data_IF_445266953471
#
_entry.id   IF_445266953471
#
_cell.length_a   1.000
_cell.length_b   1.000
_cell.length_c   1.000
_cell.angle_alpha   90.00
_cell.angle_beta   90.00
_cell.angle_gamma   90.00
#
_symmetry.space_group_name_H-M   'P 1'
#
loop_
_entity.id
_entity.type
_entity.pdbx_description
1 polymer ?
#
# COMPACT_ATOMS: atom_id res chain seq x y z
N UNK A 1 -9.79 21.72 -23.58
CA UNK A 1 -10.48 22.97 -22.79
C UNK A 1 -12.15 22.14 -22.72
N UNK A 2 -12.25 21.89 -21.50
CA UNK A 2 -13.90 21.92 -21.20
C UNK A 2 -14.11 20.82 -20.13
N UNK A 3 -14.00 21.68 -18.46
CA UNK A 3 -14.87 21.03 -17.63
C UNK A 3 -16.40 21.15 -17.14
N UNK A 4 -16.88 20.52 -16.81
CA UNK A 4 -17.96 20.72 -15.61
C UNK A 4 -19.40 19.24 -16.14
N UNK A 5 -19.21 18.34 -15.05
CA UNK A 5 -19.63 18.46 -13.83
C UNK A 5 -21.20 18.41 -13.98
N UNK A 6 -21.55 17.06 -13.29
CA UNK A 6 -22.53 16.78 -11.93
C UNK A 6 -22.57 15.36 -11.44
N UNK A 7 -22.80 15.24 -10.05
CA UNK A 7 -23.61 14.37 -9.19
C UNK A 7 -24.01 13.59 -9.45
N UNK A 8 -23.63 11.86 -8.45
CA UNK A 8 -24.63 11.93 -7.43
C UNK A 8 -24.69 10.59 -7.09
N UNK A 9 -24.50 10.85 -5.46
CA UNK A 9 -25.38 9.96 -4.83
C UNK A 9 -24.44 8.98 -3.60
N UNK A 10 -23.71 9.23 -2.64
CA UNK A 10 -23.32 9.04 -1.06
C UNK A 10 -24.47 7.84 -0.69
N UNK A 11 -24.06 6.52 -0.74
CA UNK A 11 -24.97 5.78 0.17
C UNK A 11 -24.79 5.86 1.87
N UNK A 12 -25.70 5.91 2.70
CA UNK A 12 -24.94 6.14 4.20
C UNK A 12 -24.44 4.64 4.63
N UNK A 13 -23.81 4.72 5.81
CA UNK A 13 -23.01 3.68 6.82
C UNK A 13 -23.42 2.44 5.74
N UNK A 14 -22.31 1.81 5.40
CA UNK A 14 -22.57 0.21 5.90
C UNK A 14 -20.89 -0.68 5.42
N UNK A 15 -21.14 -1.42 7.11
CA UNK A 15 -20.51 -2.19 7.22
C UNK A 15 -18.92 -2.34 6.33
N UNK A 16 -17.80 -1.82 7.14
CA UNK A 16 -16.52 -2.66 6.45
C UNK A 16 -17.03 -3.87 6.18
N UNK A 17 -16.75 -4.15 4.49
CA UNK A 17 -16.58 -5.82 4.18
C UNK A 17 -16.02 -6.21 3.95
N UNK A 18 -15.33 -7.41 3.96
CA UNK A 18 -14.02 -7.53 3.74
C UNK A 18 -13.89 -7.85 2.02
N UNK A 19 -12.90 -7.37 1.66
CA UNK A 19 -12.24 -7.46 0.60
C UNK A 19 -12.35 -8.71 -0.04
N UNK A 20 -13.51 -8.95 -1.14
CA UNK A 20 -13.54 -9.58 -2.12
C UNK A 20 -12.49 -9.82 -3.43
N UNK A 21 -12.00 -10.73 -4.12
CA UNK A 21 -10.91 -10.92 -4.47
C UNK A 21 -11.38 -11.28 -6.10
N UNK A 22 -12.65 -11.01 -6.21
CA UNK A 22 -13.69 -10.82 -7.52
C UNK A 22 -13.63 -9.63 -8.11
N UNK A 23 -12.99 -8.70 -7.54
CA UNK A 23 -12.46 -7.31 -8.21
C UNK A 23 -11.18 -6.84 -9.25
N UNK A 24 -10.80 -7.93 -8.15
CA UNK A 24 -9.36 -7.37 -9.26
C UNK A 24 -9.05 -8.78 -10.32
N UNK A 25 -8.77 -8.31 -11.34
CA UNK A 25 -8.16 -9.03 -12.28
C UNK A 25 -6.81 -9.23 -12.65
N UNK A 26 -6.06 -10.01 -13.26
CA UNK A 26 -4.92 -10.54 -13.53
C UNK A 26 -5.26 -10.73 -14.66
N UNK A 27 -3.79 -10.13 -15.28
CA UNK A 27 -3.15 -10.61 -16.66
C UNK A 27 -1.87 -11.05 -16.68
N UNK A 28 -1.78 -12.23 -17.22
CA UNK A 28 -0.68 -13.07 -17.83
C UNK A 28 -0.08 -12.88 -19.33
N UNK A 29 1.11 -11.87 -19.55
CA UNK A 29 1.20 -11.36 -20.45
C UNK A 29 2.57 -12.51 -21.64
N UNK A 30 2.32 -13.89 -20.92
CA UNK A 30 3.17 -14.96 -21.34
C UNK A 30 2.71 -15.46 -22.73
N UNK A 31 0.87 -15.30 -23.00
CA UNK A 31 0.37 -15.58 -23.82
C UNK A 31 0.72 -15.77 -25.16
N UNK A 32 0.99 -14.80 -25.25
CA UNK A 32 0.99 -14.00 -26.73
C UNK A 32 2.51 -13.72 -27.22
N UNK A 33 2.91 -14.61 -28.07
CA UNK A 33 3.86 -13.87 -28.55
C UNK A 33 3.29 -13.69 -30.19
N UNK A 34 3.45 -12.08 -30.07
CA UNK A 34 3.54 -11.70 -31.84
C UNK A 34 3.21 -10.60 -31.33
N UNK A 35 4.38 -9.31 -32.23
CA UNK A 35 4.32 -7.77 -32.30
C UNK A 35 3.05 -7.05 -31.72
N UNK A 36 3.57 -6.23 -30.77
CA UNK A 36 2.93 -4.97 -30.43
C UNK A 36 2.34 -3.91 -31.51
N UNK A 37 1.36 -4.47 -32.41
CA UNK A 37 0.97 -3.39 -33.36
C UNK A 37 -0.81 -2.96 -32.97
N UNK A 38 -0.65 -1.93 -32.69
CA UNK A 38 -1.88 -1.01 -31.99
C UNK A 38 -2.88 -1.09 -33.30
N UNK A 39 -3.91 -1.81 -33.29
CA UNK A 39 -4.86 -2.04 -34.49
C UNK A 39 -5.83 -3.01 -33.97
N UNK A 40 -7.32 -2.60 -33.33
CA UNK A 40 -8.29 -3.08 -32.79
C UNK A 40 -8.99 -3.82 -33.74
N UNK A 41 -9.70 -4.76 -33.15
CA UNK A 41 -10.36 -5.29 -32.62
C UNK A 41 -10.71 -6.90 -32.16
N UNK A 42 -9.57 -7.81 -32.14
CA UNK A 42 -9.94 -9.06 -31.78
C UNK A 42 -9.31 -9.38 -30.70
N UNK A 43 -10.98 -9.79 -29.82
CA UNK A 43 -10.59 -10.52 -28.04
C UNK A 43 -9.68 -11.85 -28.32
N UNK A 44 -9.20 -11.69 -27.82
CA UNK A 44 -8.58 -13.60 -27.41
C UNK A 44 -8.76 -13.71 -26.22
N UNK A 45 -8.96 -15.10 -25.46
CA UNK A 45 -9.92 -15.37 -24.46
C UNK A 45 -9.02 -14.85 -22.97
N UNK A 46 -10.02 -13.71 -22.45
CA UNK A 46 -9.91 -13.64 -21.03
C UNK A 46 -9.91 -14.41 -20.40
N UNK A 47 -8.99 -15.02 -19.27
CA UNK A 47 -9.09 -15.82 -18.23
C UNK A 47 -9.37 -15.19 -17.25
N UNK A 48 -10.97 -14.61 -17.19
CA UNK A 48 -12.01 -14.48 -16.24
C UNK A 48 -11.84 -15.22 -14.89
N UNK A 49 -10.84 -15.11 -13.78
CA UNK A 49 -11.12 -16.10 -13.00
C UNK A 49 -12.43 -15.27 -12.29
N UNK A 50 -13.41 -15.46 -12.01
CA UNK A 50 -14.70 -15.87 -10.89
C UNK A 50 -14.64 -16.72 -9.40
N UNK A 51 -13.83 -15.60 -8.62
CA UNK A 51 -13.49 -16.33 -7.26
C UNK A 51 -14.94 -16.50 -6.85
N UNK A 52 -15.75 -17.25 -6.65
CA UNK A 52 -16.87 -17.10 -5.54
C UNK A 52 -16.29 -18.04 -4.23
N UNK A 53 -15.77 -17.14 -3.30
CA UNK A 53 -15.36 -17.37 -2.03
C UNK A 53 -16.16 -16.73 -1.00
N UNK A 54 -16.35 -17.58 -0.05
CA UNK A 54 -16.98 -16.93 1.83
C UNK A 54 -15.74 -16.61 1.73
N UNK A 55 -15.81 -16.00 3.11
CA UNK A 55 -15.10 -14.44 4.10
C UNK A 55 -13.81 -15.17 4.15
N UNK A 56 -12.22 -14.88 4.03
CA UNK A 56 -11.26 -15.43 4.99
C UNK A 56 -11.53 -15.38 5.92
N UNK A 57 -11.63 -16.51 6.57
CA UNK A 57 -11.10 -16.90 8.48
C UNK A 57 -9.53 -16.68 8.20
N UNK A 58 -9.00 -15.63 8.81
CA UNK A 58 -7.93 -15.92 9.34
C UNK A 58 -7.29 -16.85 9.25
N UNK A 59 -6.35 -17.48 8.50
CA UNK A 59 -5.55 -18.78 8.58
C UNK A 59 -4.29 -18.03 9.75
N UNK A 60 -4.31 -18.89 10.69
CA UNK A 60 -3.75 -18.92 11.56
C UNK A 60 -1.90 -19.45 11.33
N UNK A 61 -1.23 -18.19 10.89
CA UNK A 61 0.03 -18.30 11.18
C UNK A 61 0.86 -17.33 12.24
N UNK A 62 1.36 -17.91 12.96
CA UNK A 62 2.49 -16.98 13.51
C UNK A 62 1.98 -16.35 14.82
N UNK A 63 2.47 -16.40 16.10
CA UNK A 63 2.39 -15.57 16.94
C UNK A 63 3.74 -14.75 17.38
N UNK A 64 4.41 -14.87 16.10
CA UNK A 64 5.15 -13.77 15.67
C UNK A 64 5.17 -12.53 14.95
N UNK A 65 3.87 -13.12 14.42
CA UNK A 65 3.28 -11.88 13.11
C UNK A 65 2.53 -10.77 13.81
N UNK A 66 1.52 -11.42 14.86
CA UNK A 66 0.68 -10.52 16.11
C UNK A 66 1.82 -9.96 16.83
N UNK A 67 2.58 -10.42 16.96
CA UNK A 67 3.48 -9.44 18.31
C UNK A 67 4.29 -8.54 17.42
N UNK A 68 4.50 -8.71 16.17
CA UNK A 68 5.77 -7.34 15.11
C UNK A 68 4.44 -6.46 14.90
N UNK A 69 3.12 -6.84 14.90
CA UNK A 69 2.18 -5.88 14.36
C UNK A 69 1.41 -4.87 15.65
N UNK A 70 1.54 -5.31 16.95
CA UNK A 70 1.35 -4.71 18.10
C UNK A 70 2.35 -3.50 18.35
N UNK A 71 3.35 -4.39 18.32
CA UNK A 71 4.91 -3.12 18.40
C UNK A 71 5.12 -1.52 17.23
N UNK A 72 4.43 -2.45 16.03
CA UNK A 72 4.08 -1.60 14.96
C UNK A 72 2.85 -0.49 15.56
N UNK A 73 1.86 -0.96 16.01
CA UNK A 73 0.42 -0.36 16.56
C UNK A 73 1.10 0.76 17.57
N UNK A 74 2.35 -0.18 18.70
CA UNK A 74 2.99 0.80 20.07
C UNK A 74 3.42 2.25 19.24
N UNK A 75 3.63 2.47 18.01
CA UNK A 75 4.52 3.40 17.49
C UNK A 75 4.08 4.83 16.98
N UNK A 76 2.43 3.84 16.14
CA UNK A 76 1.53 4.73 16.32
C UNK A 76 1.16 5.76 17.37
N UNK A 77 0.82 5.01 18.48
CA UNK A 77 -0.09 5.28 19.43
C UNK A 77 0.62 6.74 20.25
N UNK A 78 1.83 6.10 20.04
CA UNK A 78 3.30 7.29 20.73
C UNK A 78 3.08 8.79 19.87
N UNK A 79 2.04 9.05 19.31
CA UNK A 79 2.17 10.56 18.32
C UNK A 79 0.95 11.11 19.15
N UNK A 80 0.13 9.70 20.01
CA UNK A 80 -1.24 10.82 20.96
C UNK A 80 -0.70 11.18 21.95
N UNK A 81 -1.42 12.32 22.30
CA UNK A 81 -0.95 12.40 23.68
C UNK A 81 -1.52 11.35 24.93
N UNK A 82 -1.00 10.92 26.15
CA UNK A 82 -0.93 10.00 27.30
C UNK A 82 -2.37 9.74 27.29
N UNK A 83 -3.17 10.80 27.43
CA UNK A 83 -5.08 10.49 27.53
C UNK A 83 -5.37 10.05 26.63
N UNK A 84 -5.05 10.45 25.27
CA UNK A 84 -6.04 9.90 24.07
C UNK A 84 -5.21 8.35 23.69
N UNK A 85 -4.04 8.22 24.29
CA UNK A 85 -3.42 6.82 23.80
C UNK A 85 -4.38 5.84 25.23
N UNK A 86 -3.78 6.09 25.55
CA UNK A 86 -4.89 5.24 27.35
C UNK A 86 -6.23 4.93 26.63
N UNK A 87 -7.01 6.03 26.03
CA UNK A 87 -8.73 5.24 25.73
C UNK A 87 -8.39 4.89 24.35
N UNK A 88 -7.93 4.95 23.35
CA UNK A 88 -7.32 4.15 22.55
C UNK A 88 -7.41 2.61 22.75
N UNK A 89 -6.07 2.44 23.16
CA UNK A 89 -5.64 1.23 24.13
C UNK A 89 -6.42 0.24 24.68
N UNK A 90 -7.64 0.81 25.62
CA UNK A 90 -8.41 0.35 26.63
C UNK A 90 -9.71 0.30 25.45
N UNK A 91 -9.77 0.23 24.09
CA UNK A 91 -11.12 0.11 23.63
C UNK A 91 -10.67 -1.35 23.08
N UNK A 92 -11.84 -2.05 23.06
CA UNK A 92 -12.06 -3.78 23.06
C UNK A 92 -11.50 -4.10 21.32
N UNK A 93 -11.67 -3.15 20.57
CA UNK A 93 -11.59 -3.15 19.19
C UNK A 93 -10.33 -2.66 18.53
N UNK A 94 -9.24 -2.40 19.79
CA UNK A 94 -7.89 -1.64 19.34
C UNK A 94 -7.18 -2.33 18.14
N UNK A 95 -7.02 -3.77 17.65
CA UNK A 95 -6.21 -4.35 16.66
C UNK A 95 -6.95 -3.99 15.30
N UNK A 96 -8.22 -3.52 15.49
CA UNK A 96 -9.14 -3.33 14.24
C UNK A 96 -9.22 -1.56 14.01
N UNK A 97 -7.96 -0.73 14.93
CA UNK A 97 -8.32 0.71 14.75
C UNK A 97 -7.97 0.74 13.15
N UNK A 98 -8.06 1.70 12.46
CA UNK A 98 -8.18 2.25 11.25
C UNK A 98 -7.47 3.20 11.20
N UNK A 99 -7.58 4.52 11.60
CA UNK A 99 -7.11 5.50 11.72
C UNK A 99 -7.18 6.41 12.71
N UNK A 100 -6.98 7.60 13.35
CA UNK A 100 -6.58 8.70 14.08
C UNK A 100 -6.56 9.57 13.23
N UNK A 101 -7.73 10.27 13.82
CA UNK A 101 -8.38 12.08 13.56
C UNK A 101 -8.01 12.84 14.55
N UNK A 102 -7.16 14.15 14.01
CA UNK A 102 -6.72 14.70 15.31
C UNK A 102 -6.76 16.33 14.55
N UNK A 103 -7.73 17.32 14.50
CA UNK A 103 -7.70 18.47 13.56
C UNK A 103 -7.95 19.50 15.11
N UNK A 104 -7.12 20.71 14.35
CA UNK A 104 -6.77 21.67 15.67
C UNK A 104 -8.67 22.00 16.11
N UNK A 105 -8.52 22.45 17.16
CA UNK A 105 -9.96 23.11 17.57
C UNK A 105 -11.39 22.13 17.31
N UNK A 106 -11.33 20.91 17.57
CA UNK A 106 -11.76 19.48 17.27
C UNK A 106 -11.80 18.66 18.36
N UNK A 107 -12.47 17.83 18.61
CA UNK A 107 -12.47 16.27 19.50
C UNK A 107 -11.74 15.13 18.70
N UNK A 108 -10.74 15.00 19.08
CA UNK A 108 -10.21 14.07 18.10
C UNK A 108 -11.08 12.66 17.89
N UNK A 109 -10.87 11.98 17.00
CA UNK A 109 -12.10 10.57 17.07
C UNK A 109 -10.76 9.45 16.80
N UNK A 110 -11.05 8.41 17.04
CA UNK A 110 -10.42 7.33 16.75
C UNK A 110 -11.63 6.16 15.85
N UNK A 111 -11.27 5.90 14.63
CA UNK A 111 -12.31 4.78 14.00
C UNK A 111 -12.32 3.43 13.60
N UNK A 112 -12.97 2.96 14.11
CA UNK A 112 -13.09 1.46 14.24
C UNK A 112 -14.05 0.82 12.88
N UNK A 113 -14.35 -0.50 13.05
CA UNK A 113 -15.18 -1.01 12.02
C UNK A 113 -16.58 -0.82 12.54
N UNK A 114 -16.86 -0.77 13.63
CA UNK A 114 -18.29 -0.17 14.70
C UNK A 114 -18.52 0.99 14.56
N UNK A 115 -17.58 1.70 14.13
CA UNK A 115 -18.14 3.56 14.30
C UNK A 115 -16.63 4.69 14.30
N UNK A 116 -16.92 5.89 14.67
CA UNK A 116 -16.19 6.48 15.18
C UNK A 116 -16.18 6.45 16.75
N UNK A 117 -14.78 6.76 17.50
CA UNK A 117 -14.88 6.63 19.00
C UNK A 117 -13.78 7.90 19.20
N UNK A 118 -14.56 9.01 19.89
CA UNK A 118 -14.39 9.99 20.43
C UNK A 118 -13.23 9.51 21.58
N UNK A 119 -11.92 10.05 20.96
CA UNK A 119 -11.24 9.86 22.50
C UNK A 119 -10.99 10.94 23.47
N UNK A 120 -11.26 12.19 23.12
CA UNK A 120 -11.10 13.31 24.12
C UNK A 120 -12.25 14.43 23.99
N UNK A 121 -13.09 14.78 24.68
CA UNK A 121 -13.99 16.19 24.77
C UNK A 121 -13.21 17.23 24.69
N UNK A 122 -12.36 17.41 25.10
CA UNK A 122 -11.10 18.66 24.19
C UNK A 122 -10.68 18.56 23.21
N UNK A 123 -10.95 19.84 22.82
CA UNK A 123 -10.48 20.01 21.45
C UNK A 123 -8.74 20.23 21.32
N UNK A 124 -8.40 19.05 20.14
CA UNK A 124 -6.92 19.25 19.88
C UNK A 124 -6.63 20.96 20.02
N UNK A 125 -5.48 20.94 19.97
CA UNK A 125 -4.51 22.03 20.45
C UNK A 125 -3.74 22.11 19.21
N UNK A 126 -2.64 23.37 18.83
CA UNK A 126 -1.30 23.24 18.64
C UNK A 126 -0.34 22.57 19.03
N UNK A 127 -0.33 22.68 20.56
CA UNK A 127 0.90 21.71 20.98
C UNK A 127 0.23 20.41 20.76
N UNK A 128 -0.60 19.75 20.86
CA UNK A 128 -0.81 18.20 20.04
C UNK A 128 -0.29 18.07 18.52
N UNK A 129 -0.97 19.22 18.19
CA UNK A 129 -0.22 18.89 16.74
C UNK A 129 1.35 18.67 16.63
N UNK A 130 1.77 19.57 17.04
CA UNK A 130 3.28 20.24 17.45
C UNK A 130 4.24 18.70 18.26
N UNK A 131 3.43 18.32 18.96
CA UNK A 131 3.94 17.34 20.14
C UNK A 131 3.84 15.85 18.67
N UNK A 132 2.64 14.96 17.89
CA UNK A 132 2.55 14.51 16.97
C UNK A 132 3.61 14.57 16.02
N UNK A 133 3.88 15.51 15.33
CA UNK A 133 4.57 15.90 14.02
C UNK A 133 6.14 15.60 14.65
N UNK A 134 6.26 16.25 16.12
CA UNK A 134 7.77 15.88 16.45
C UNK A 134 8.21 14.82 16.47
N UNK A 135 6.90 13.23 16.51
CA UNK A 135 7.55 12.09 16.62
C UNK A 135 7.72 11.21 15.33
N UNK A 136 6.99 12.56 14.33
CA UNK A 136 7.14 11.48 12.65
C UNK A 136 8.60 12.32 12.03
N UNK A 137 8.59 11.82 11.44
CA UNK A 137 9.55 12.28 9.99
C UNK A 137 9.17 13.38 9.11
N UNK A 138 10.10 14.00 8.42
CA UNK A 138 9.69 15.08 6.99
C UNK A 138 8.45 14.71 6.54
N UNK A 139 7.08 15.31 6.28
CA UNK A 139 5.99 15.16 5.51
C UNK A 139 6.88 15.60 4.22
N UNK A 140 6.20 14.79 3.12
CA UNK A 140 6.83 14.91 1.75
C UNK A 140 5.83 15.75 1.25
N UNK A 141 6.25 16.16 -0.25
CA UNK A 141 5.50 17.31 -1.04
C UNK A 141 4.03 16.94 -1.16
N UNK A 142 3.80 15.68 -1.01
CA UNK A 142 1.94 15.40 -1.18
C UNK A 142 1.68 15.17 0.57
N UNK A 143 2.34 15.88 1.43
CA UNK A 143 2.02 16.10 2.65
C UNK A 143 1.60 14.66 3.47
N UNK A 144 2.38 13.80 3.44
CA UNK A 144 2.64 12.85 3.69
C UNK A 144 3.53 12.12 4.34
N UNK A 145 3.92 11.72 5.47
CA UNK A 145 5.15 11.24 5.99
C UNK A 145 3.79 9.71 6.85
N UNK A 146 5.49 8.81 6.97
CA UNK A 146 4.95 7.26 7.69
C UNK A 146 6.25 7.18 9.06
N UNK A 147 5.68 6.15 9.54
CA UNK A 147 6.82 5.27 10.73
C UNK A 147 7.60 4.66 10.40
N UNK A 148 8.91 4.95 10.61
CA UNK A 148 10.02 3.81 9.74
C UNK A 148 10.10 2.23 10.88
N UNK A 149 10.07 1.96 9.62
CA UNK A 149 9.70 0.07 9.58
C UNK A 149 8.39 -0.19 9.60
N UNK A 150 7.56 0.82 9.65
CA UNK A 150 5.73 0.21 9.33
C UNK A 150 5.74 0.76 8.36
N UNK A 151 4.02 0.06 8.53
CA UNK A 151 3.25 0.68 7.40
C UNK A 151 2.40 1.59 7.18
N UNK A 152 2.16 2.53 8.46
CA UNK A 152 1.60 3.78 8.99
C UNK A 152 2.00 4.90 8.49
N UNK A 153 0.96 5.55 8.34
CA UNK A 153 0.96 6.70 7.16
C UNK A 153 -0.26 7.91 8.23
N UNK A 154 0.81 8.89 8.12
CA UNK A 154 0.02 10.74 8.79
C UNK A 154 -0.08 10.94 7.54
N UNK A 155 -0.93 11.66 7.50
CA UNK A 155 -1.46 13.03 6.69
C UNK A 155 -1.75 14.11 6.74
N UNK A 156 -1.38 15.07 6.82
CA UNK A 156 -1.05 15.91 7.15
C UNK A 156 -2.11 17.29 6.25
N UNK A 157 -3.03 17.82 7.42
CA UNK A 157 -3.55 18.64 6.96
C UNK A 157 -2.87 20.50 6.82
N UNK A 158 -3.09 21.18 6.12
CA UNK A 158 -1.64 22.19 6.31
C UNK A 158 -3.43 24.06 5.82
N UNK A 159 -2.80 24.27 6.82
CA UNK A 159 -3.39 25.88 6.16
C UNK A 159 -2.57 26.82 4.91
N UNK A 160 -3.49 27.68 4.52
CA UNK A 160 -2.44 28.53 3.41
C UNK A 160 -1.28 29.60 3.97
N UNK A 161 -0.68 29.46 5.35
CA UNK A 161 0.60 29.80 5.68
C UNK A 161 1.60 28.65 5.51
N UNK A 162 1.28 27.13 5.07
CA UNK A 162 1.85 26.06 4.98
C UNK A 162 1.94 25.00 6.65
N UNK A 163 1.52 25.88 7.74
CA UNK A 163 1.45 25.44 8.95
C UNK A 163 0.34 24.14 9.12
N UNK A 164 1.21 23.22 9.58
CA UNK A 164 0.37 21.56 9.96
C UNK A 164 -0.62 22.14 10.77
N UNK A 165 -2.25 21.99 10.04
CA UNK A 165 -3.52 22.31 11.30
C UNK A 165 -4.22 20.84 11.65
N UNK A 166 -4.02 19.93 11.33
CA UNK A 166 -4.54 18.49 10.68
C UNK A 166 -4.07 17.54 10.46
N UNK A 167 -4.22 16.01 11.13
CA UNK A 167 -3.39 14.82 11.36
C UNK A 167 -4.22 14.01 10.89
N UNK A 168 -3.82 12.96 10.38
CA UNK A 168 -5.16 11.93 10.00
C UNK A 168 -4.04 10.64 10.00
N UNK A 169 -3.85 9.68 11.28
CA UNK A 169 -2.59 8.76 11.28
C UNK A 169 -3.46 7.65 11.12
N UNK A 170 -3.33 6.72 9.76
CA UNK A 170 -4.12 5.81 9.32
C UNK A 170 -2.77 4.25 9.79
N UNK A 171 -3.85 3.44 10.34
CA UNK A 171 -3.00 2.29 10.72
C UNK A 171 -2.93 1.33 9.24
N UNK A 172 -1.32 1.46 9.04
CA UNK A 172 -0.88 0.16 7.40
C UNK A 172 -1.18 -1.21 8.39
N UNK A 173 -1.21 -2.17 7.94
CA UNK A 173 -1.10 -3.72 7.88
C UNK A 173 -0.41 -4.62 6.43
N UNK A 174 0.66 -5.29 7.17
CA UNK A 174 0.73 -6.47 6.49
C UNK A 174 -0.27 -7.85 6.58
N UNK A 175 -0.49 -8.27 5.90
CA UNK A 175 -1.57 -9.45 5.52
C UNK A 175 -0.86 -10.50 4.41
N UNK A 176 -0.04 -11.84 5.38
CA UNK A 176 0.55 -12.48 5.18
C UNK A 176 -0.54 -13.38 4.28
N UNK A 177 -0.34 -14.22 3.28
CA UNK A 177 -1.03 -15.21 2.38
C UNK A 177 -2.67 -14.95 2.12
N UNK A 178 -2.24 -13.37 1.29
CA UNK A 178 -2.94 -13.23 0.63
C UNK A 178 -3.24 -13.20 -0.94
N UNK A 179 -1.71 -13.54 -1.14
CA UNK A 179 -1.32 -13.99 -2.42
C UNK A 179 -1.39 -15.62 -2.77
N UNK A 180 -1.95 -16.64 -1.63
CA UNK A 180 -1.71 -17.82 -1.94
C UNK A 180 -2.18 -18.64 -2.86
N UNK A 181 -3.69 -18.17 -3.23
CA UNK A 181 -3.93 -18.56 -4.26
C UNK A 181 -3.39 -18.21 -6.07
N UNK A 182 -2.08 -17.40 -5.83
CA UNK A 182 -1.43 -16.62 -7.10
C UNK A 182 0.02 -17.43 -7.36
N UNK A 183 0.13 -18.35 -5.80
CA UNK A 183 1.66 -18.59 -5.54
C UNK A 183 2.05 -19.86 -7.55
N UNK A 184 1.40 -20.09 -8.09
CA UNK A 184 2.02 -21.24 -8.48
C UNK A 184 1.92 -20.41 -10.16
N UNK A 185 1.09 -19.14 -10.31
CA UNK A 185 1.45 -18.33 -11.24
C UNK A 185 2.47 -17.26 -11.57
N UNK A 186 2.72 -17.05 -9.97
CA UNK A 186 3.67 -16.45 -9.31
C UNK A 186 5.45 -17.01 -9.54
N UNK A 187 5.34 -18.37 -9.84
CA UNK A 187 6.18 -19.27 -9.63
C UNK A 187 6.50 -19.41 -11.30
N UNK A 188 5.58 -19.30 -12.14
CA UNK A 188 5.80 -19.55 -13.18
C UNK A 188 6.09 -18.49 -14.08
N UNK A 189 6.78 -17.26 -13.27
CA UNK A 189 7.59 -16.13 -13.96
C UNK A 189 7.12 -15.19 -15.07
N UNK A 190 6.24 -15.21 -15.55
CA UNK A 190 5.29 -14.32 -16.42
C UNK A 190 5.47 -13.12 -15.44
N UNK A 191 4.86 -12.14 -16.95
CA UNK A 191 4.97 -10.61 -16.24
C UNK A 191 2.89 -10.65 -15.60
N UNK A 192 2.59 -10.17 -14.17
CA UNK A 192 1.86 -9.90 -14.15
C UNK A 192 1.22 -8.69 -13.47
N UNK A 193 -0.35 -8.18 -13.98
CA UNK A 193 -0.72 -7.16 -14.01
C UNK A 193 -1.94 -6.73 -12.80
N UNK A 194 -2.03 -6.08 -11.99
CA UNK A 194 -2.92 -6.37 -11.16
C UNK A 194 -3.56 -5.30 -11.58
N UNK A 195 -5.25 -5.41 -12.02
CA UNK A 195 -6.20 -4.02 -11.93
C UNK A 195 -7.13 -4.47 -10.87
N UNK A 196 -7.25 -3.29 -10.84
CA UNK A 196 -9.20 -3.08 -9.37
C UNK A 196 -9.17 -1.41 -9.32
N UNK A 197 -10.07 -1.41 -8.23
CA UNK A 197 -10.41 0.41 -7.79
C UNK A 197 -9.51 0.46 -6.83
N UNK A 198 -9.49 1.56 -6.11
CA UNK A 198 -8.58 1.92 -5.39
C UNK A 198 -9.10 1.35 -3.95
N UNK A 199 -8.71 0.97 -3.42
CA UNK A 199 -8.82 -0.04 -1.80
C UNK A 199 -9.18 -1.59 -1.60
N UNK A 200 -9.22 -2.11 -2.73
CA UNK A 200 -9.50 -3.46 -2.91
C UNK A 200 -8.32 -4.03 -2.52
N UNK A 201 -6.60 -3.73 -2.00
CA UNK A 201 -6.40 -4.57 -1.56
C UNK A 201 -5.34 -4.95 -2.22
N UNK A 202 -4.80 -3.94 -3.64
CA UNK A 202 -3.60 -4.84 -4.40
C UNK A 202 -2.64 -4.90 -4.53
N UNK A 203 -2.23 -3.46 -3.24
CA UNK A 203 -0.70 -3.82 -2.56
C UNK A 203 -0.60 -4.54 -1.55
N UNK A 204 -1.79 -4.91 -1.22
CA UNK A 204 -1.77 -6.11 0.20
C UNK A 204 -1.15 -7.41 -0.56
N UNK A 205 -1.82 -7.87 -1.39
CA UNK A 205 -1.55 -8.66 -2.34
C UNK A 205 0.20 -8.79 -3.05
N UNK A 206 0.21 -7.31 -3.61
CA UNK A 206 1.79 -6.93 -4.16
C UNK A 206 2.97 -7.25 -3.28
N UNK A 207 2.70 -6.72 -1.98
CA UNK A 207 3.98 -7.17 -0.80
C UNK A 207 3.53 -8.74 -0.41
N UNK A 208 3.18 -9.47 -0.55
CA UNK A 208 2.86 -10.52 -0.07
C UNK A 208 3.41 -11.64 -1.22
N UNK A 209 2.86 -10.98 -2.55
CA UNK A 209 3.70 -11.84 -3.49
C UNK A 209 5.50 -11.45 -3.36
N UNK A 210 6.24 -10.45 -3.18
CA UNK A 210 7.31 -9.73 -2.94
C UNK A 210 8.02 -11.07 -2.13
N UNK A 211 7.50 -11.11 -1.13
CA UNK A 211 7.67 -12.07 0.39
C UNK A 211 8.27 -13.34 -0.10
N UNK A 212 6.64 -13.75 -1.02
CA UNK A 212 7.23 -15.16 -1.51
C UNK A 212 8.26 -15.33 -2.54
N UNK A 213 8.02 -14.94 -3.22
CA UNK A 213 9.45 -14.21 -4.31
C UNK A 213 10.90 -14.48 -3.76
N UNK A 214 10.89 -13.37 -2.61
CA UNK A 214 12.06 -13.14 -2.39
C UNK A 214 12.92 -14.10 -1.23
N UNK A 215 11.57 -15.15 -0.61
CA UNK A 215 11.77 -15.76 0.80
C UNK A 215 11.59 -17.31 -0.02
N UNK A 216 10.65 -17.65 -0.21
CA UNK A 216 9.67 -18.98 -0.40
C UNK A 216 11.00 -19.16 -1.73
N UNK A 217 10.86 -18.75 -2.72
CA UNK A 217 11.09 -18.91 -4.03
C UNK A 217 12.67 -18.52 -4.39
N UNK A 218 13.96 -17.70 -3.07
CA UNK A 218 14.79 -17.21 -3.29
C UNK A 218 15.45 -16.42 -4.24
N UNK A 219 14.31 -16.04 -5.48
CA UNK A 219 14.54 -15.12 -6.04
C UNK A 219 15.10 -13.66 -5.90
N UNK A 220 16.12 -13.29 -6.79
CA UNK A 220 16.46 -11.42 -6.58
C UNK A 220 15.18 -10.65 -6.71
N UNK A 221 14.82 -10.20 -5.91
CA UNK A 221 13.67 -9.58 -6.00
C UNK A 221 13.68 -8.05 -5.92
N UNK A 222 13.53 -6.99 -6.78
CA UNK A 222 13.85 -5.75 -6.52
C UNK A 222 12.24 -4.88 -6.65
N UNK A 223 11.90 -3.79 -5.70
CA UNK A 223 10.42 -3.34 -5.43
C UNK A 223 11.08 -1.81 -6.07
N UNK A 224 10.57 -1.47 -6.85
CA UNK A 224 10.56 0.13 -7.19
C UNK A 224 8.99 0.81 -6.61
N UNK A 225 9.69 0.94 -5.98
CA UNK A 225 8.44 2.27 -4.37
C UNK A 225 8.23 3.46 -4.70
N UNK A 226 7.47 4.07 -5.45
CA UNK A 226 7.26 5.63 -5.73
C UNK A 226 6.64 6.35 -4.45
N UNK A 227 5.77 5.14 -3.79
CA UNK A 227 5.02 6.26 -2.95
C UNK A 227 4.73 5.92 -1.03
N UNK A 228 6.39 4.89 -0.98
CA UNK A 228 6.34 3.91 -0.47
C UNK A 228 5.42 3.07 0.50
N UNK A 229 4.17 2.72 -0.68
CA UNK A 229 3.72 1.91 -0.06
C UNK A 229 3.79 0.60 0.21
N UNK A 230 4.21 -0.13 -0.77
CA UNK A 230 4.46 -1.37 -0.48
C UNK A 230 5.63 -1.71 0.54
N UNK A 231 7.11 -0.74 0.54
CA UNK A 231 7.84 -1.10 1.75
C UNK A 231 7.99 -0.37 2.80
N UNK A 232 6.84 0.58 2.93
CA UNK A 232 6.93 1.35 4.03
C UNK A 232 7.82 2.56 4.45
N UNK A 233 8.02 3.18 5.31
CA UNK A 233 8.54 4.30 5.44
C UNK A 233 9.82 4.22 6.28
N UNK A 234 10.69 5.54 5.66
CA UNK A 234 11.94 5.49 6.08
C UNK A 234 13.05 4.71 5.29
N UNK A 235 14.36 4.62 5.61
CA UNK A 235 15.35 4.01 5.04
C UNK A 235 15.29 2.40 4.78
N UNK A 236 14.86 2.16 6.19
CA UNK A 236 14.65 0.21 6.13
C UNK A 236 13.59 -0.49 5.62
N UNK A 237 13.40 -1.04 5.09
CA UNK A 237 11.65 -1.19 4.65
C UNK A 237 11.03 -2.52 5.53
N UNK A 238 9.85 -2.03 5.45
CA UNK A 238 9.05 -3.49 6.50
C UNK A 238 9.07 -4.72 5.99
N UNK A 239 9.34 -5.46 7.13
CA UNK A 239 9.64 -7.00 7.27
C UNK A 239 8.65 -7.88 6.25
N UNK A 240 7.53 -7.18 5.87
CA UNK A 240 6.47 -7.78 5.28
C UNK A 240 6.98 -8.04 3.52
N UNK A 241 7.92 -7.41 3.12
CA UNK A 241 8.34 -7.50 1.84
C UNK A 241 9.23 -9.01 1.94
N UNK A 242 9.28 -9.63 3.16
CA UNK A 242 10.45 -10.62 3.10
C UNK A 242 12.08 -9.85 2.44
N UNK A 243 12.71 -10.71 2.46
CA UNK A 243 14.17 -10.31 1.84
C UNK A 243 14.23 -9.37 0.78
N UNK A 244 13.12 -8.92 0.21
CA UNK A 244 12.96 -7.87 -1.24
C UNK A 244 14.00 -7.12 -1.09
N UNK A 245 14.53 -6.89 -1.91
CA UNK A 245 15.55 -5.14 -2.02
C UNK A 245 14.34 -4.38 -2.59
N UNK A 246 14.28 -2.93 -1.87
CA UNK A 246 13.91 -1.86 -2.31
C UNK A 246 14.30 -0.42 -2.85
N UNK A 247 14.05 -0.06 -3.61
CA UNK A 247 14.59 1.20 -4.35
C UNK A 247 13.58 2.31 -4.25
N UNK A 248 13.78 3.40 -3.57
CA UNK A 248 12.67 4.36 -3.23
C UNK A 248 13.01 5.42 -4.52
N UNK A 249 11.79 5.75 -5.07
CA UNK A 249 11.63 6.90 -6.03
C UNK A 249 11.41 8.30 -5.52
N UNK A 250 12.99 9.03 -5.56
CA UNK A 250 12.61 10.30 -5.18
C UNK A 250 11.45 11.21 -5.64
N UNK A 251 10.82 11.46 -6.87
CA UNK A 251 9.65 12.26 -7.48
C UNK A 251 8.80 11.12 -8.63
N UNK A 252 8.15 10.99 -8.33
CA UNK A 252 6.78 10.13 -9.11
C UNK A 252 7.42 10.00 -11.08
N UNK A 253 7.77 11.45 -11.57
CA UNK A 253 8.17 11.58 -12.62
C UNK A 253 9.82 10.55 -13.17
N UNK A 254 10.37 10.54 -12.48
CA UNK A 254 11.64 9.58 -12.52
C UNK A 254 11.30 8.17 -12.13
N UNK A 255 10.22 7.57 -12.10
CA UNK A 255 10.42 6.03 -11.81
C UNK A 255 11.06 5.64 -12.96
N UNK A 256 10.30 5.95 -14.13
CA UNK A 256 11.05 5.05 -15.14
C UNK A 256 12.52 4.91 -15.36
N UNK A 257 13.00 6.07 -14.68
CA UNK A 257 14.95 6.05 -14.65
C UNK A 257 15.11 4.77 -13.78
N UNK A 258 14.67 5.07 -12.16
CA UNK A 258 14.62 4.11 -11.66
C UNK A 258 14.83 2.58 -11.71
N UNK A 259 13.75 2.62 -13.15
CA UNK A 259 13.38 1.18 -13.39
C UNK A 259 14.72 0.64 -13.80
N UNK A 260 15.22 1.45 -15.24
CA UNK A 260 16.40 1.55 -15.99
C UNK A 260 17.95 0.96 -14.58
N UNK A 261 17.84 1.56 -13.61
CA UNK A 261 18.72 1.98 -12.84
C UNK A 261 19.05 0.14 -11.88
N UNK A 262 17.46 -0.36 -11.27
CA UNK A 262 17.53 -1.43 -10.65
C UNK A 262 17.87 -2.25 -11.70
N UNK A 263 17.81 -2.37 -12.99
CA UNK A 263 18.18 -3.68 -13.92
C UNK A 263 19.81 -3.63 -13.87
N UNK A 264 20.00 -2.11 -14.46
CA UNK A 264 21.70 -2.30 -14.82
C UNK A 264 22.71 -2.40 -13.35
N UNK A 265 22.16 -1.88 -12.36
CA UNK A 265 23.23 -2.14 -10.95
C UNK A 265 22.74 -3.43 -10.07
N UNK A 266 21.78 -3.91 -10.00
CA UNK A 266 21.47 -4.99 -9.22
C UNK A 266 21.06 -5.97 -9.89
N UNK A 267 20.92 -6.33 -11.35
CA UNK A 267 21.05 -7.96 -11.58
C UNK A 267 19.90 -8.40 -10.98
N UNK A 268 18.18 -7.77 -10.82
CA UNK A 268 16.96 -8.40 -10.70
C UNK A 268 16.73 -9.68 -11.00
N UNK A 269 16.05 -10.86 -10.58
CA UNK A 269 15.26 -11.88 -11.20
C UNK A 269 13.88 -11.26 -11.53
N UNK A 270 13.40 -10.41 -10.43
CA UNK A 270 12.07 -10.28 -10.54
C UNK A 270 11.98 -8.23 -10.23
N UNK A 271 11.43 -7.66 -11.02
CA UNK A 271 11.06 -6.02 -10.94
C UNK A 271 9.64 -6.27 -10.20
N UNK A 272 9.30 -5.54 -9.01
CA UNK A 272 7.75 -5.45 -8.89
C UNK A 272 7.63 -3.68 -9.05
N UNK A 273 6.68 -3.41 -9.21
CA UNK A 273 6.40 -1.78 -9.91
C UNK A 273 5.02 -1.73 -9.05
N UNK A 274 4.69 -0.62 -8.37
CA UNK A 274 3.21 -0.15 -7.52
C UNK A 274 2.65 0.10 -8.56
N UNK A 275 2.27 1.50 -9.53
CA UNK A 275 1.77 2.15 -10.30
C UNK A 275 2.18 2.24 -11.43
N UNK A 276 1.59 1.85 -12.75
CA UNK A 276 2.25 2.38 -13.85
C UNK A 276 1.21 3.20 -14.50
N UNK A 277 1.33 4.81 -14.28
CA UNK A 277 0.76 6.03 -14.38
C UNK A 277 1.31 6.57 -15.92
N UNK A 278 2.70 6.24 -16.65
CA UNK A 278 2.94 6.56 -17.55
C UNK A 278 3.15 6.30 -18.89
N UNK A 279 3.07 6.36 -20.01
CA UNK A 279 3.70 5.74 -21.42
C UNK A 279 5.17 5.37 -21.45
N UNK A 280 6.18 6.99 -20.38
CA UNK A 280 7.59 5.56 -20.19
C UNK A 280 7.48 5.08 -19.29
N UNK A 281 6.90 5.04 -17.82
CA UNK A 281 6.93 3.57 -17.14
C UNK A 281 6.78 2.37 -17.98
N UNK A 282 5.42 2.54 -18.60
CA UNK A 282 5.23 1.66 -19.46
C UNK A 282 6.03 0.78 -20.48
N UNK A 283 6.52 1.55 -20.96
CA UNK A 283 7.97 1.46 -22.53
C UNK A 283 9.31 0.90 -21.40
N UNK A 284 9.30 1.15 -20.67
CA UNK A 284 10.57 0.80 -19.66
C UNK A 284 10.05 -0.43 -19.40
N UNK A 285 8.85 -0.45 -18.43
CA UNK A 285 8.53 -2.09 -18.10
C UNK A 285 8.80 -3.07 -18.92
N UNK A 286 8.09 -2.63 -20.32
CA UNK A 286 7.72 -3.61 -21.58
C UNK A 286 9.40 -3.93 -22.01
N UNK A 287 10.45 -2.75 -21.83
CA UNK A 287 11.83 -3.46 -22.36
C UNK A 287 12.56 -4.16 -21.39
N UNK A 288 12.20 -4.15 -20.23
CA UNK A 288 12.94 -4.98 -19.15
C UNK A 288 12.34 -6.47 -19.36
N UNK A 289 10.97 -6.52 -19.18
CA UNK A 289 10.59 -7.73 -19.29
C UNK A 289 11.07 -8.25 -20.53
N UNK A 290 11.40 -7.94 -21.95
CA UNK A 290 11.81 -8.59 -22.91
C UNK A 290 13.26 -8.82 -22.99
N UNK A 291 13.71 -7.78 -22.16
CA UNK A 291 15.52 -8.55 -21.82
C UNK A 291 15.68 -9.38 -21.42
N UNK A 292 15.26 -9.46 -19.73
CA UNK A 292 15.24 -10.84 -19.15
C UNK A 292 14.61 -12.57 -19.95
N UNK A 293 14.21 -12.18 -20.93
CA UNK A 293 13.83 -13.08 -21.31
C UNK A 293 14.87 -13.80 -22.42
N UNK A 294 15.79 -13.28 -22.20
CA UNK A 294 17.04 -14.31 -23.08
C UNK A 294 18.02 -14.49 -22.18
N UNK A 295 17.89 -15.38 -22.17
CA UNK A 295 18.76 -16.92 -20.96
C UNK A 295 20.25 -16.44 -21.91
N UNK A 296 21.41 -15.72 -20.85
CA UNK A 296 22.15 -15.98 -21.27
C UNK A 296 23.13 -17.50 -21.41
#
# INVERSE_FOLDING_TARGET
>A
MRLLHLSLALPPSKAISTPTLNQIRFYDASATSNVLRFSSPHFSPVLSYSLGLRSPRVALGGDETEGEFDDELARLLVLLPEDMRRRVEGHSELRYLVEVVMDLGRSPLARFPSGDFVLSERAITDEDIQYATSQVGDFAADNRAGISRTLHRISAIRNRKGAIIGLTCRVGRAISGSASLLRDLVKDGGSLLLIGPPGVGKTTIIRDIARILADDFRKRVIIVDTSNEIGGDGDIPHSGIGSARRLQVPISEMQHKILIEAVENHMPQVIIIDEIGTKLEAIAASTIAQRECYPR
#
